data_IF_666910806558
#
_entry.id   IF_666910806558
#
_cell.length_a   1.000
_cell.length_b   1.000
_cell.length_c   1.000
_cell.angle_alpha   90.00
_cell.angle_beta   90.00
_cell.angle_gamma   90.00
#
_symmetry.space_group_name_H-M   'P 1'
#
loop_
_entity.id
_entity.type
_entity.pdbx_description
1 polymer ?
#
# COMPACT_ATOMS: atom_id res chain seq x y z
N UNK A 1 0.31 -48.90 -0.62
CA UNK A 1 1.34 -47.39 -0.62
C UNK A 1 0.71 -47.40 0.95
N UNK A 2 1.84 -47.07 2.30
CA UNK A 2 1.37 -47.30 3.50
C UNK A 2 0.45 -45.94 3.53
N UNK A 3 -0.33 -45.94 4.66
CA UNK A 3 -1.26 -44.77 5.10
C UNK A 3 0.01 -43.88 5.76
N UNK A 4 1.45 -43.88 6.37
CA UNK A 4 2.16 -43.32 6.41
C UNK A 4 2.86 -41.78 5.48
N UNK A 5 2.61 -42.60 4.18
CA UNK A 5 3.30 -41.90 3.26
C UNK A 5 2.43 -40.75 2.76
N UNK A 6 0.94 -41.06 2.71
CA UNK A 6 0.20 -40.42 2.06
C UNK A 6 -0.58 -39.24 3.36
N UNK A 7 0.04 -39.38 4.44
CA UNK A 7 -0.21 -38.47 5.74
C UNK A 7 0.77 -37.59 5.96
N UNK A 8 2.38 -38.25 5.50
CA UNK A 8 3.51 -37.49 5.32
C UNK A 8 3.55 -36.62 4.23
N UNK A 9 2.79 -37.15 3.09
CA UNK A 9 2.52 -35.91 1.82
C UNK A 9 1.29 -34.84 1.64
N UNK A 10 0.50 -35.26 2.98
CA UNK A 10 -0.38 -34.35 3.27
C UNK A 10 0.28 -33.05 3.81
N UNK A 11 0.58 -33.49 4.71
CA UNK A 11 1.39 -32.60 5.56
C UNK A 11 2.71 -31.79 5.03
N UNK A 12 3.51 -32.24 4.41
CA UNK A 12 4.11 -31.59 3.41
C UNK A 12 3.47 -30.00 2.30
N UNK A 13 2.44 -31.24 2.15
CA UNK A 13 1.85 -30.24 0.65
C UNK A 13 1.04 -28.72 1.74
N UNK A 14 0.46 -29.00 3.21
CA UNK A 14 -0.17 -28.38 3.97
C UNK A 14 0.93 -27.10 3.93
N UNK A 15 1.88 -27.54 4.32
CA UNK A 15 3.41 -26.58 4.97
C UNK A 15 3.95 -25.67 4.28
N UNK A 16 3.99 -26.36 2.90
CA UNK A 16 3.71 -25.42 1.64
C UNK A 16 3.18 -25.05 1.39
N UNK A 17 2.15 -24.74 1.93
CA UNK A 17 1.04 -23.92 0.65
C UNK A 17 0.98 -23.00 1.89
N UNK A 18 1.45 -23.05 3.09
CA UNK A 18 1.53 -21.66 4.28
C UNK A 18 2.48 -21.46 3.99
N UNK A 19 3.90 -21.95 3.48
CA UNK A 19 4.96 -20.87 2.66
C UNK A 19 4.86 -20.00 1.75
N UNK A 20 4.26 -20.53 1.18
CA UNK A 20 3.85 -19.71 -0.49
C UNK A 20 3.27 -18.13 0.07
N UNK A 21 2.27 -19.13 0.60
CA UNK A 21 0.86 -17.90 1.13
C UNK A 21 2.21 -16.70 1.92
N UNK A 22 2.39 -17.17 2.76
CA UNK A 22 3.45 -16.19 3.74
C UNK A 22 4.31 -15.19 3.01
N UNK A 23 4.96 -15.74 1.58
CA UNK A 23 5.74 -15.12 1.03
C UNK A 23 4.98 -14.22 -0.18
N UNK A 24 3.96 -14.79 -0.51
CA UNK A 24 3.36 -13.61 -1.47
C UNK A 24 2.48 -12.39 -0.57
N UNK A 25 2.43 -13.06 0.60
CA UNK A 25 1.71 -11.62 1.63
C UNK A 25 2.08 -10.71 2.07
N UNK A 26 3.46 -11.31 2.32
CA UNK A 26 4.72 -10.20 2.84
C UNK A 26 5.23 -9.36 1.73
N UNK A 27 5.52 -9.66 0.41
CA UNK A 27 5.94 -9.40 -0.35
C UNK A 27 4.74 -8.29 -1.09
N UNK A 28 3.43 -8.44 -0.92
CA UNK A 28 2.25 -7.61 -0.59
C UNK A 28 2.61 -6.60 0.06
N UNK A 29 3.10 -6.64 1.43
CA UNK A 29 2.76 -5.93 1.94
C UNK A 29 3.70 -4.51 1.88
N UNK A 30 5.26 -4.75 1.31
CA UNK A 30 6.19 -4.49 1.06
C UNK A 30 6.06 -3.54 -0.54
N UNK A 31 5.25 -4.15 -1.48
CA UNK A 31 4.77 -3.43 -2.28
C UNK A 31 3.38 -2.49 -2.41
N UNK A 32 2.47 -2.93 -1.81
CA UNK A 32 1.30 -1.61 -1.30
C UNK A 32 1.81 -0.03 -1.04
N UNK A 33 2.90 0.32 -0.20
CA UNK A 33 3.20 1.61 0.00
C UNK A 33 3.84 2.09 -0.99
N UNK A 34 4.63 1.35 -1.88
CA UNK A 34 5.06 1.75 -3.30
C UNK A 34 4.60 2.22 -4.73
N UNK A 35 3.54 1.29 -4.54
CA UNK A 35 2.35 1.89 -5.98
C UNK A 35 2.17 3.35 -6.03
N UNK A 36 1.88 4.04 -4.77
CA UNK A 36 1.59 5.41 -4.78
C UNK A 36 2.98 6.18 -5.02
N UNK A 37 3.86 5.84 -4.34
CA UNK A 37 5.62 6.39 -4.56
C UNK A 37 5.37 7.16 -6.28
N UNK A 38 5.42 5.85 -7.11
CA UNK A 38 5.50 5.98 -8.19
C UNK A 38 4.79 7.67 -9.08
N UNK A 39 3.45 7.65 -8.46
CA UNK A 39 2.75 8.86 -8.47
C UNK A 39 3.83 10.42 -7.72
N UNK A 40 4.27 10.25 -7.26
CA UNK A 40 5.00 11.70 -6.67
C UNK A 40 6.52 11.79 -6.98
N UNK A 41 6.95 10.41 -7.73
CA UNK A 41 8.26 10.77 -8.75
C UNK A 41 8.36 11.75 -9.91
N UNK A 42 6.85 11.71 -10.20
CA UNK A 42 6.86 13.51 -11.47
C UNK A 42 7.12 14.49 -11.00
N UNK A 43 7.72 14.57 -9.11
CA UNK A 43 8.11 15.88 -8.96
C UNK A 43 9.56 16.00 -9.21
N UNK A 44 10.50 14.68 -9.73
CA UNK A 44 11.53 14.89 -10.36
C UNK A 44 11.81 14.35 -11.62
N UNK A 45 10.98 14.67 -12.52
CA UNK A 45 11.59 14.91 -13.86
C UNK A 45 12.21 16.19 -13.79
N UNK A 46 13.12 16.13 -13.61
CA UNK A 46 14.77 16.48 -13.96
C UNK A 46 14.84 16.89 -15.25
N UNK A 47 14.53 17.22 -16.27
CA UNK A 47 15.45 17.18 -17.62
C UNK A 47 17.71 16.76 -17.15
N UNK A 48 17.70 15.67 -17.43
CA UNK A 48 19.07 15.58 -17.28
C UNK A 48 19.16 16.07 -18.70
N UNK A 49 20.74 16.71 -18.85
CA UNK A 49 20.77 16.68 -20.28
C UNK A 49 21.53 16.00 -20.96
N UNK A 50 21.08 14.88 -21.13
CA UNK A 50 21.53 13.63 -21.50
C UNK A 50 20.75 12.00 -21.57
N UNK A 51 19.50 12.65 -21.75
CA UNK A 51 18.18 11.67 -22.26
C UNK A 51 17.47 11.58 -23.75
N UNK A 52 18.11 10.56 -24.47
CA UNK A 52 17.49 9.83 -25.77
C UNK A 52 15.88 9.67 -25.74
N UNK A 53 15.17 9.60 -24.65
CA UNK A 53 13.97 9.49 -24.26
C UNK A 53 12.95 10.91 -24.03
N UNK A 54 12.27 11.17 -24.73
CA UNK A 54 11.09 11.94 -24.70
C UNK A 54 10.77 12.40 -23.34
N UNK A 55 10.46 13.49 -22.40
CA UNK A 55 10.15 13.81 -21.28
C UNK A 55 8.66 13.45 -20.92
N UNK A 56 7.63 13.66 -22.17
CA UNK A 56 6.60 13.09 -22.19
C UNK A 56 6.32 11.38 -22.18
N UNK A 57 7.31 10.69 -22.49
CA UNK A 57 7.08 8.85 -22.60
C UNK A 57 7.47 8.45 -20.84
N UNK A 58 8.52 9.27 -20.31
CA UNK A 58 8.46 9.48 -18.68
C UNK A 58 7.60 9.43 -17.77
N UNK A 59 6.64 10.61 -18.13
CA UNK A 59 5.45 11.04 -18.01
C UNK A 59 4.51 10.28 -17.78
N UNK A 60 4.13 9.87 -18.82
CA UNK A 60 3.33 9.03 -19.36
C UNK A 60 3.18 7.72 -18.72
N UNK A 61 4.54 7.11 -18.83
CA UNK A 61 5.03 5.70 -18.06
C UNK A 61 4.29 5.95 -16.59
N UNK A 62 4.88 6.84 -15.96
CA UNK A 62 4.96 6.81 -14.61
C UNK A 62 3.44 6.75 -14.02
N UNK A 63 2.69 8.00 -14.76
CA UNK A 63 1.31 7.88 -14.53
C UNK A 63 0.66 6.61 -15.03
N UNK A 64 0.87 6.20 -15.55
CA UNK A 64 0.21 4.89 -16.35
C UNK A 64 0.55 3.90 -15.20
N UNK A 65 1.82 3.35 -14.81
CA UNK A 65 2.23 2.95 -13.62
C UNK A 65 1.74 3.01 -11.95
N UNK A 66 1.77 4.39 -11.90
CA UNK A 66 0.51 5.18 -10.66
C UNK A 66 -0.66 5.09 -11.08
N UNK A 67 -1.27 4.94 -11.87
CA UNK A 67 -2.85 5.00 -11.66
C UNK A 67 -2.96 3.35 -11.91
N UNK A 68 -2.54 2.55 -12.56
CA UNK A 68 -2.70 1.02 -12.30
C UNK A 68 -2.58 0.69 -10.95
N UNK A 69 -1.13 1.03 -10.21
CA UNK A 69 -0.78 0.20 -8.76
C UNK A 69 -2.08 1.03 -8.29
N UNK A 70 -2.64 2.24 -7.93
CA UNK A 70 -3.57 2.78 -6.78
C UNK A 70 -4.83 1.68 -7.24
N UNK A 71 -5.40 1.76 -8.71
CA UNK A 71 -6.48 0.79 -9.11
C UNK A 71 -6.21 -0.55 -8.78
N UNK A 72 -5.26 -1.14 -8.55
CA UNK A 72 -5.44 -2.41 -8.03
C UNK A 72 -5.37 -2.61 -6.77
N UNK A 73 -4.39 -1.22 -6.10
CA UNK A 73 -4.28 -1.01 -4.34
C UNK A 73 -5.98 -1.10 -3.97
N UNK A 74 -6.54 -0.10 -4.73
CA UNK A 74 -8.06 -0.11 -4.03
C UNK A 74 -9.04 -1.32 -4.34
N UNK A 75 -8.92 -2.18 -5.42
CA UNK A 75 -9.67 -3.21 -5.32
C UNK A 75 -8.64 -4.26 -4.20
N UNK A 76 -7.89 -4.12 -3.88
CA UNK A 76 -7.24 -5.47 -2.98
C UNK A 76 -7.59 -4.95 -1.55
N UNK A 77 -7.94 -3.61 -1.31
CA UNK A 77 -8.58 -2.94 -0.22
C UNK A 77 -9.87 -3.35 -0.29
N UNK A 78 -10.92 -3.07 -1.22
CA UNK A 78 -12.04 -3.70 -0.88
C UNK A 78 -12.31 -5.34 -0.84
N UNK A 79 -11.45 -6.19 -1.47
CA UNK A 79 -11.01 -7.31 -0.87
C UNK A 79 -10.92 -7.76 0.65
N UNK A 80 -10.21 -6.87 1.16
CA UNK A 80 -9.80 -6.99 2.63
C UNK A 80 -11.08 -6.31 3.64
N UNK A 81 -11.72 -5.63 2.86
CA UNK A 81 -13.03 -4.61 3.57
C UNK A 81 -14.23 -5.97 3.62
N UNK A 82 -14.35 -6.83 2.52
CA UNK A 82 -15.61 -7.38 2.67
C UNK A 82 -14.89 -8.57 3.53
N UNK A 83 -13.92 -9.18 2.88
CA UNK A 83 -13.66 -10.32 4.32
C UNK A 83 -13.83 -10.06 5.55
N UNK A 84 -13.55 -8.42 5.54
CA UNK A 84 -13.32 -8.02 7.50
C UNK A 84 -14.91 -7.77 7.52
N UNK A 85 -15.72 -7.28 6.71
CA UNK A 85 -17.22 -7.37 7.21
C UNK A 85 -18.20 -8.52 7.35
N UNK A 86 -17.56 -9.66 6.58
CA UNK A 86 -18.14 -11.20 7.45
C UNK A 86 -18.05 -11.64 8.60
N UNK A 87 -16.64 -11.24 9.06
CA UNK A 87 -16.77 -10.85 10.29
C UNK A 87 -16.76 -10.22 11.71
N UNK A 88 -16.88 -9.00 11.19
CA UNK A 88 -17.12 -7.81 11.86
C UNK A 88 -18.83 -7.23 11.81
N UNK A 89 -18.64 -6.12 12.17
CA UNK A 89 -19.88 -5.10 11.37
C UNK A 89 -19.44 -4.38 9.86
N UNK A 90 -20.10 -4.15 9.05
CA UNK A 90 -19.86 -3.73 7.89
C UNK A 90 -19.38 -2.14 8.14
N UNK A 91 -20.01 -1.46 9.02
CA UNK A 91 -19.17 0.07 9.40
C UNK A 91 -18.03 -0.04 9.91
N UNK A 92 -17.84 -1.09 10.89
CA UNK A 92 -16.31 -1.23 11.32
C UNK A 92 -15.43 -1.64 9.96
N UNK A 93 -15.87 -2.49 9.31
CA UNK A 93 -15.00 -2.61 8.25
C UNK A 93 -14.53 -1.29 7.26
N UNK A 94 -15.07 -0.32 6.89
CA UNK A 94 -15.40 0.90 6.45
C UNK A 94 -14.30 2.06 7.12
N UNK A 95 -14.42 2.03 8.82
CA UNK A 95 -13.26 2.52 9.35
C UNK A 95 -12.17 2.32 9.01
N UNK A 96 -11.96 1.29 9.22
CA UNK A 96 -10.74 0.50 8.87
C UNK A 96 -10.04 0.68 7.83
N UNK A 97 -10.66 0.52 6.72
CA UNK A 97 -10.23 0.81 5.16
C UNK A 97 -9.90 2.40 5.24
N UNK A 98 -10.67 3.41 5.61
CA UNK A 98 -10.13 4.41 5.59
C UNK A 98 -8.52 4.85 6.75
N UNK A 99 -8.86 4.12 7.50
CA UNK A 99 -8.03 4.30 9.10
C UNK A 99 -6.61 3.98 7.44
N UNK A 100 -6.53 2.74 6.87
CA UNK A 100 -5.74 1.94 5.94
C UNK A 100 -5.25 2.79 5.13
N UNK A 101 -5.88 3.99 4.91
CA UNK A 101 -5.26 4.75 3.52
C UNK A 101 -4.72 5.76 4.07
N UNK A 102 -4.83 6.31 5.16
CA UNK A 102 -4.45 7.18 6.10
C UNK A 102 -2.89 7.19 6.62
N UNK A 103 -2.83 5.39 7.04
CA UNK A 103 -1.39 5.03 7.42
C UNK A 103 -0.54 4.59 5.94
N UNK A 104 -1.04 4.15 4.98
CA UNK A 104 -0.54 4.22 3.36
C UNK A 104 0.23 5.57 3.18
N UNK A 105 -0.79 6.67 3.00
CA UNK A 105 -0.22 8.06 3.11
C UNK A 105 0.57 8.10 3.91
N UNK A 106 0.55 8.03 5.16
CA UNK A 106 1.84 8.47 6.25
C UNK A 106 2.98 7.39 6.04
N UNK A 107 2.84 6.43 5.69
CA UNK A 107 4.26 5.69 4.45
C UNK A 107 4.99 6.13 3.51
N UNK A 108 3.71 6.66 2.73
CA UNK A 108 4.67 7.56 1.60
C UNK A 108 4.93 8.32 1.59
N UNK A 109 4.79 9.34 2.94
CA UNK A 109 5.82 10.28 3.38
C UNK A 109 6.93 10.12 4.11
N UNK A 110 6.66 9.03 4.57
CA UNK A 110 8.15 8.35 5.39
C UNK A 110 8.99 8.10 4.50
N UNK A 111 8.64 7.23 3.24
CA UNK A 111 9.54 7.07 2.18
C UNK A 111 9.98 7.88 0.98
N UNK A 112 9.27 8.93 0.79
CA UNK A 112 9.52 9.71 -0.03
C UNK A 112 10.13 11.13 0.63
N UNK A 113 10.08 11.53 1.78
CA UNK A 113 10.56 12.62 2.40
C UNK A 113 11.73 12.84 3.56
N UNK A 114 11.55 11.12 4.33
CA UNK A 114 12.68 10.61 4.62
C UNK A 114 13.71 9.62 4.11
N UNK A 115 13.30 9.30 3.11
CA UNK A 115 14.01 8.02 2.07
C UNK A 115 14.22 6.65 2.92
N UNK A 116 13.40 6.65 3.85
CA UNK A 116 13.34 5.00 4.42
C UNK A 116 12.52 4.23 3.47
N UNK A 117 13.53 3.20 3.25
CA UNK A 117 12.95 2.43 2.71
C UNK A 117 12.34 1.09 3.32
N UNK A 118 11.80 -0.28 2.70
CA UNK A 118 11.26 -1.22 3.36
C UNK A 118 12.50 -2.23 4.04
N UNK A 119 13.42 -1.85 3.45
CA UNK A 119 14.97 -2.51 3.98
C UNK A 119 15.41 -2.21 5.26
N UNK A 120 15.09 -0.74 5.41
CA UNK A 120 15.09 -0.02 6.92
C UNK A 120 14.32 -0.41 8.05
N UNK A 121 13.85 -1.27 7.76
CA UNK A 121 13.27 -2.13 8.90
C UNK A 121 13.75 -3.26 9.75
N UNK A 122 15.07 -3.49 8.79
CA UNK A 122 16.14 -4.63 9.20
C UNK A 122 17.50 -4.05 9.37
N UNK A 123 17.97 -3.35 8.45
CA UNK A 123 18.92 -2.36 8.72
C UNK A 123 19.50 -1.22 10.38
N UNK A 124 18.02 -0.35 9.80
CA UNK A 124 18.39 1.03 10.96
C UNK A 124 16.51 0.89 11.70
N UNK A 125 16.52 -0.19 11.97
CA UNK A 125 15.44 -0.10 13.20
C UNK A 125 14.80 0.37 14.12
N UNK A 126 15.80 1.05 15.22
CA UNK A 126 15.80 2.35 16.22
C UNK A 126 16.01 3.49 15.26
N UNK A 127 16.13 3.77 14.23
CA UNK A 127 16.22 4.93 13.30
C UNK A 127 15.29 5.34 13.12
N UNK A 128 14.22 4.32 12.28
CA UNK A 128 12.72 4.85 11.58
C UNK A 128 12.08 4.04 12.73
N UNK A 129 11.97 3.97 14.07
CA UNK A 129 11.11 3.92 14.88
C UNK A 129 11.55 5.42 15.99
N UNK A 130 12.59 5.80 15.88
CA UNK A 130 12.46 7.49 16.53
C UNK A 130 11.86 8.34 16.14
N UNK A 131 12.21 8.08 14.67
CA UNK A 131 11.51 9.11 13.31
C UNK A 131 10.36 8.84 13.06
N UNK A 132 9.07 8.06 14.01
CA UNK A 132 7.82 7.81 13.39
C UNK A 132 7.50 8.32 15.32
N UNK A 133 7.92 7.90 16.23
CA UNK A 133 8.09 8.47 17.29
C UNK A 133 8.00 9.98 17.70
N UNK A 134 8.79 10.63 17.09
CA UNK A 134 8.92 11.65 17.12
C UNK A 134 8.06 12.42 16.26
N UNK A 135 7.67 12.38 15.62
CA UNK A 135 6.57 12.65 14.73
C UNK A 135 5.09 12.35 15.25
N UNK A 136 4.78 11.46 16.24
CA UNK A 136 3.41 11.37 16.42
C UNK A 136 3.59 11.73 17.82
N UNK A 137 4.62 12.16 18.78
CA UNK A 137 4.84 12.83 20.12
C UNK A 137 5.12 14.25 20.02
N UNK A 138 5.18 14.77 18.91
CA UNK A 138 5.72 16.33 18.76
C UNK A 138 5.02 16.66 17.21
N UNK A 139 3.46 16.28 17.11
CA UNK A 139 2.98 16.33 15.46
C UNK A 139 3.00 18.38 15.31
N UNK A 140 3.18 19.12 16.24
CA UNK A 140 3.50 20.27 15.84
C UNK A 140 4.54 20.33 14.84
N UNK A 141 5.50 20.35 14.94
CA UNK A 141 6.87 20.31 15.03
C UNK A 141 6.80 19.47 13.60
N UNK A 142 6.26 18.88 13.49
CA UNK A 142 6.29 17.62 12.20
C UNK A 142 5.13 18.13 11.07
N UNK A 143 4.21 19.46 11.10
CA UNK A 143 3.10 20.27 10.66
C UNK A 143 3.17 19.09 9.03
N UNK A 144 4.28 19.00 8.18
CA UNK A 144 4.34 18.78 6.76
C UNK A 144 4.03 17.09 6.52
N UNK A 145 4.64 16.81 7.50
CA UNK A 145 4.43 15.08 7.94
C UNK A 145 2.18 15.17 7.73
N UNK A 146 1.59 15.60 8.71
CA UNK A 146 0.84 15.34 9.14
C UNK A 146 -0.40 16.19 7.91
N UNK A 147 0.14 17.39 7.26
CA UNK A 147 -0.62 18.29 6.28
C UNK A 147 -0.40 17.21 5.09
N UNK A 148 0.45 16.70 4.55
CA UNK A 148 0.39 15.36 3.96
C UNK A 148 -0.10 14.69 3.85
N UNK A 149 -0.42 14.31 4.74
CA UNK A 149 -1.30 12.73 5.20
C UNK A 149 -2.38 13.00 5.62
N UNK A 150 -2.85 13.97 5.52
CA UNK A 150 -4.16 14.61 5.65
C UNK A 150 -4.53 14.84 4.69
N UNK A 151 -4.20 15.61 3.93
CA UNK A 151 -4.16 16.28 2.05
C UNK A 151 -4.63 15.08 1.24
N UNK A 152 -3.21 14.32 1.05
CA UNK A 152 -3.08 13.07 0.45
C UNK A 152 -4.30 12.11 0.93
N UNK A 153 -4.38 11.73 1.92
CA UNK A 153 -5.21 10.77 2.77
C UNK A 153 -6.69 10.74 2.37
N UNK A 154 -7.59 12.38 2.58
CA UNK A 154 -8.34 12.86 2.02
C UNK A 154 -8.72 12.06 0.63
N UNK A 155 -7.96 12.84 -0.11
CA UNK A 155 -8.04 12.82 -1.36
C UNK A 155 -8.38 11.39 -1.94
N UNK A 156 -7.62 10.51 -2.04
CA UNK A 156 -7.41 9.12 -1.76
C UNK A 156 -8.66 8.36 -1.35
N UNK A 157 -9.00 8.81 -0.23
CA UNK A 157 -10.22 8.42 0.47
C UNK A 157 -11.43 8.60 -0.52
N UNK A 158 -11.30 9.88 -1.42
CA UNK A 158 -12.81 10.90 -1.81
C UNK A 158 -12.90 9.46 -3.22
N UNK A 159 -11.14 9.31 -3.82
CA UNK A 159 -11.28 8.18 -4.74
C UNK A 159 -11.90 7.30 -4.62
N UNK A 160 -11.45 6.35 -3.26
CA UNK A 160 -11.72 4.63 -3.07
C UNK A 160 -13.52 4.71 -2.94
N UNK A 161 -13.77 6.11 -2.23
CA UNK A 161 -15.17 5.95 -2.14
C UNK A 161 -16.14 6.30 -3.65
N UNK A 162 -15.86 7.20 -4.28
CA UNK A 162 -16.30 7.05 -5.51
C UNK A 162 -16.00 5.75 -6.22
N UNK A 163 -14.79 4.93 -6.46
CA UNK A 163 -14.46 4.19 -7.38
C UNK A 163 -15.59 3.21 -6.94
N UNK A 164 -15.81 2.78 -5.61
CA UNK A 164 -16.76 1.79 -4.79
C UNK A 164 -18.13 2.00 -5.05
N UNK A 165 -18.73 3.17 -4.80
CA UNK A 165 -19.75 3.67 -5.72
C UNK A 165 -20.27 3.35 -7.08
N UNK A 166 -19.51 3.02 -7.83
CA UNK A 166 -19.65 2.61 -9.35
C UNK A 166 -20.14 1.10 -9.42
N UNK A 167 -18.98 -0.08 -8.68
CA UNK A 167 -19.22 -1.03 -8.63
C UNK A 167 -20.09 -1.45 -8.19
N UNK A 168 -21.18 -1.31 -7.34
CA UNK A 168 -21.92 -1.64 -6.22
C UNK A 168 -23.49 -1.07 -7.00
N UNK A 169 -23.17 -0.25 -8.19
CA UNK A 169 -24.42 -0.23 -9.09
C UNK A 169 -24.19 -0.81 -10.28
N UNK A 170 -23.40 -1.76 -10.48
CA UNK A 170 -23.08 -2.56 -12.03
C UNK A 170 -23.48 -3.69 -11.34
N UNK A 171 -23.16 -4.32 -10.07
CA UNK A 171 -24.02 -5.85 -9.49
C UNK A 171 -25.14 -6.41 -9.19
N UNK A 172 -25.88 -4.52 -8.94
CA UNK A 172 -27.22 -4.82 -8.77
C UNK A 172 -28.44 -4.75 -10.11
N UNK A 173 -27.70 -4.27 -11.17
CA UNK A 173 -28.27 -4.56 -12.65
C UNK A 173 -28.27 -5.63 -13.51
#
# INVERSE_FOLDING_TARGET
MSLKNIVAKLLQTIKNYFKTIFHFRSTYILLFPNAPYMLTDLIHLRVPQFRNAPLWYDLIMLLTFGFAGLYYGFISLQMIEEKISTVFNSRFSKWISIGFIYISCFGIYLGRFLRFNSWDLFGNFSGLMKSVLCRVVMPVDYWRTWGFTILAGTLLNVVYVMMKGDETKIEKK
#
